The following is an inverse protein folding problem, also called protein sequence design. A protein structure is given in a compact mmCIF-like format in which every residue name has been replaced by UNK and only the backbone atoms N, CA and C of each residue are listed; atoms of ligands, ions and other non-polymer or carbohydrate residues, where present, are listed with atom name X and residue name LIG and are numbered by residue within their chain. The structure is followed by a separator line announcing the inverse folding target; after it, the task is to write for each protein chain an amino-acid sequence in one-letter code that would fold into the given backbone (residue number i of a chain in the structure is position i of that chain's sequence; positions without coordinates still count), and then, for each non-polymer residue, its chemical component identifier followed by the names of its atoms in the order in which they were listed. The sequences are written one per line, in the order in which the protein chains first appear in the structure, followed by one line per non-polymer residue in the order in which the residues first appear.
data_IF_098305591540
#
_entry.id   IF_098305591540
#
_cell.length_a   1.000
_cell.length_b   1.000
_cell.length_c   1.000
_cell.angle_alpha   90.00
_cell.angle_beta   90.00
_cell.angle_gamma   90.00
#
_symmetry.space_group_name_H-M   'P 1'
#
loop_
_entity.id
_entity.type
_entity.pdbx_description
1 polymer ?
#
# COMPACT_ATOMS: atom_id res chain seq x y z
N UNK A 1 3.65 -1.54 4.80
CA UNK A 1 4.28 -2.96 4.36
C UNK A 1 3.64 -3.64 5.24
N UNK A 2 3.09 -4.92 5.08
CA UNK A 2 2.82 -5.64 5.77
C UNK A 2 3.03 -6.95 6.44
N UNK A 3 2.54 -7.53 7.46
CA UNK A 3 3.44 -8.37 8.23
C UNK A 3 2.29 -9.63 8.28
N UNK A 4 2.23 -10.87 8.78
CA UNK A 4 1.84 -11.95 8.96
C UNK A 4 0.13 -11.69 10.01
N UNK A 5 1.47 -10.63 11.24
CA UNK A 5 0.11 -10.52 12.49
C UNK A 5 -1.16 -9.25 11.76
N UNK A 6 -1.14 -8.71 10.71
CA UNK A 6 -1.87 -7.66 9.95
C UNK A 6 -2.98 -7.91 9.65
N UNK A 7 -4.12 -7.74 10.62
CA UNK A 7 -5.19 -8.37 9.87
C UNK A 7 -6.40 -7.68 8.65
N UNK A 8 -6.86 -7.39 7.96
CA UNK A 8 -7.52 -6.78 6.75
C UNK A 8 -8.01 -5.72 6.71
N UNK A 9 -8.95 -5.75 7.95
CA UNK A 9 -9.58 -4.68 8.29
C UNK A 9 -9.12 -3.35 8.72
N UNK A 10 -7.76 -4.01 9.81
CA UNK A 10 -7.49 -2.89 10.30
C UNK A 10 -6.14 -2.21 9.37
N UNK A 11 -5.80 -2.72 8.09
CA UNK A 11 -5.08 -2.17 7.47
C UNK A 11 -5.89 -1.49 6.67
N UNK A 12 -6.79 -2.02 6.26
CA UNK A 12 -8.29 -0.89 5.71
C UNK A 12 -8.57 0.26 6.35
N UNK A 13 -8.60 0.14 7.67
CA UNK A 13 -9.04 1.26 9.10
C UNK A 13 -8.24 2.20 8.73
N UNK A 14 -6.56 1.84 8.73
CA UNK A 14 -5.56 2.43 8.95
C UNK A 14 -5.10 3.41 7.52
N UNK A 15 -5.48 3.04 6.54
CA UNK A 15 -5.57 3.49 4.79
C UNK A 15 -6.60 4.53 4.85
N UNK A 16 -7.45 4.56 5.51
CA UNK A 16 -9.01 5.15 5.28
C UNK A 16 -8.23 6.16 6.30
N UNK A 17 -7.84 5.85 7.30
CA UNK A 17 -7.45 7.34 8.66
C UNK A 17 -6.41 7.95 7.55
N UNK A 18 -5.34 7.86 6.96
CA UNK A 18 -4.44 8.10 6.18
C UNK A 18 -5.19 9.16 5.13
N UNK A 19 -5.81 8.31 4.37
CA UNK A 19 -6.27 9.37 3.22
C UNK A 19 -7.68 10.47 3.82
N UNK A 20 -8.01 10.20 4.88
CA UNK A 20 -8.84 11.30 5.65
C UNK A 20 -8.04 12.56 6.05
N UNK A 21 -6.91 12.14 6.37
CA UNK A 21 -6.00 13.07 6.91
C UNK A 21 -5.56 14.32 5.83
N UNK A 22 -5.64 13.86 4.67
CA UNK A 22 -5.41 14.74 3.57
C UNK A 22 -4.11 14.07 2.93
N UNK A 23 -3.14 12.76 3.42
CA UNK A 23 -2.17 12.43 2.17
C UNK A 23 -3.09 11.82 0.80
N UNK A 24 -2.07 12.22 -0.08
CA UNK A 24 -2.12 12.19 -1.16
C UNK A 24 -2.45 10.57 -1.71
N UNK A 25 -1.57 9.99 -1.50
CA UNK A 25 -1.36 8.39 -1.63
C UNK A 25 -0.76 7.11 -0.23
N UNK A 26 -1.80 6.52 -0.41
CA UNK A 26 -1.11 5.10 1.10
C UNK A 26 -0.44 3.75 -0.12
N UNK A 27 1.03 3.90 0.19
CA UNK A 27 1.36 2.52 -0.41
C UNK A 27 1.69 1.70 0.46
N UNK A 28 0.56 0.03 -0.20
CA UNK A 28 0.97 -1.03 0.25
C UNK A 28 1.65 -2.00 -0.09
N UNK A 29 2.30 -2.74 0.50
CA UNK A 29 3.58 -3.12 0.01
C UNK A 29 2.69 -5.18 0.89
N UNK A 30 2.71 -6.05 -0.20
CA UNK A 30 2.13 -7.41 0.75
C UNK A 30 3.52 -7.88 1.12
N UNK A 31 2.66 -9.52 1.24
CA UNK A 31 4.02 -10.22 1.76
C UNK A 31 4.55 -11.28 0.35
N UNK A 32 3.42 -10.63 -0.79
CA UNK A 32 3.82 -11.61 -1.89
C UNK A 32 4.55 -10.71 -3.17
N UNK A 33 4.86 -9.08 -2.20
CA UNK A 33 5.61 -8.30 -3.17
C UNK A 33 4.88 -7.69 -3.89
N UNK A 34 3.36 -7.71 -3.98
CA UNK A 34 2.65 -7.04 -4.59
C UNK A 34 2.80 -5.62 -3.98
N UNK A 35 2.71 -4.48 -4.84
CA UNK A 35 2.14 -2.91 -4.35
C UNK A 35 1.45 -2.32 -4.68
N UNK A 36 0.52 -1.68 -3.87
CA UNK A 36 -0.83 -1.35 -4.37
C UNK A 36 -0.96 0.38 -4.05
N UNK A 37 -0.94 0.97 -4.35
CA UNK A 37 -1.34 2.67 -4.60
C UNK A 37 -2.79 3.03 -4.31
N UNK A 38 -3.14 3.27 -2.73
CA UNK A 38 -4.40 3.90 -2.57
C UNK A 38 -4.24 5.29 -2.46
N UNK A 39 -5.51 5.69 -2.76
CA UNK A 39 -5.63 7.47 -3.04
C UNK A 39 -7.60 7.47 -2.64
N UNK A 40 -7.39 8.67 -2.64
CA UNK A 40 -9.13 8.66 -2.24
C UNK A 40 -10.19 8.18 -3.31
N UNK A 41 -10.00 8.16 -4.74
CA UNK A 41 -10.79 7.85 -5.55
C UNK A 41 -10.20 6.27 -6.24
N UNK A 42 -9.81 5.30 -5.32
CA UNK A 42 -9.37 4.28 -5.03
C UNK A 42 -7.89 3.90 -5.45
N UNK A 43 -7.40 2.67 -5.97
CA UNK A 43 -6.45 1.38 -6.16
C UNK A 43 -5.91 1.86 -7.69
N UNK A 44 -4.82 2.39 -7.35
CA UNK A 44 -3.89 2.24 -8.83
C UNK A 44 -2.73 1.34 -8.50
N UNK A 45 -2.13 1.28 -10.05
CA UNK A 45 -1.16 0.43 -10.67
C UNK A 45 0.23 1.34 -10.56
N UNK A 46 0.28 2.45 -10.09
CA UNK A 46 1.34 3.41 -10.12
C UNK A 46 0.96 4.82 -8.87
N UNK A 47 2.06 5.33 -8.83
CA UNK A 47 2.62 6.17 -8.02
C UNK A 47 1.98 7.27 -8.60
N UNK A 48 1.28 8.16 -7.14
CA UNK A 48 1.11 10.23 -7.59
C UNK A 48 2.04 10.31 -7.69
N UNK A 49 3.32 9.73 -7.52
CA UNK A 49 4.51 10.69 -7.23
C UNK A 49 5.71 10.49 -8.18
N UNK A 50 5.03 9.35 -9.46
CA UNK A 50 6.12 8.87 -10.03
C UNK A 50 6.95 8.27 -9.72
N UNK A 51 6.80 7.65 -8.75
CA UNK A 51 8.25 7.14 -8.11
C UNK A 51 8.17 5.14 -8.17
N UNK A 52 8.93 5.26 -9.42
CA UNK A 52 9.38 3.19 -9.42
C UNK A 52 10.14 2.60 -8.28
N UNK A 53 8.98 2.10 -7.89
CA UNK A 53 8.66 1.22 -6.60
C UNK A 53 8.85 -0.39 -7.03
N UNK A 54 10.28 -1.11 -6.96
CA UNK A 54 10.05 -2.80 -7.65
C UNK A 54 10.56 -3.32 -6.36
N UNK A 55 10.01 -4.62 -5.92
CA UNK A 55 10.04 -5.09 -4.80
C UNK A 55 11.06 -6.32 -5.73
N UNK A 56 12.60 -6.56 -4.83
CA UNK A 56 13.39 -7.49 -5.31
C UNK A 56 12.63 -8.97 -5.43
N UNK A 57 12.33 -10.12 -6.25
CA UNK A 57 12.38 -11.24 -6.30
C UNK A 57 12.38 -11.71 -4.89
N UNK A 58 13.59 -12.04 -4.67
CA UNK A 58 14.30 -13.15 -3.58
C UNK A 58 13.76 -12.44 -1.95
N UNK A 59 12.95 -11.28 -1.40
CA UNK A 59 12.71 -10.97 -0.62
C UNK A 59 11.34 -11.51 -0.13
N UNK A 60 10.79 -12.31 -1.23
CA UNK A 60 9.33 -12.73 -0.75
C UNK A 60 9.42 -13.84 -1.52
N UNK A 61 8.82 -14.59 -0.60
CA UNK A 61 8.45 -15.88 -0.44
C UNK A 61 7.17 -16.68 -0.72
#
# INVERSE_FOLDING_TARGET
VLSPGNRPTEINHKIQAYLASGIREVIVVSLQGHVEYHRKDGIHLKSAFDLPLTIPSHLVS
#
